data_IF_207739977352
#
_entry.id   IF_207739977352
#
_cell.length_a   1.000
_cell.length_b   1.000
_cell.length_c   1.000
_cell.angle_alpha   90.00
_cell.angle_beta   90.00
_cell.angle_gamma   90.00
#
_symmetry.space_group_name_H-M   'P 1'
#
loop_
_entity.id
_entity.type
_entity.pdbx_description
1 polymer ?
#
# COMPACT_ATOMS: atom_id res chain seq x y z
N UNK A 1 -10.76 13.29 16.11
CA UNK A 1 -10.79 13.49 14.90
C UNK A 1 -10.28 12.80 13.70
N UNK A 2 -9.35 11.85 13.44
CA UNK A 2 -9.02 10.65 12.97
C UNK A 2 -10.51 9.72 12.46
N UNK A 3 -10.41 8.84 13.93
CA UNK A 3 -11.38 7.96 14.10
C UNK A 3 -12.94 8.51 13.37
N UNK A 4 -13.26 9.69 13.68
CA UNK A 4 -14.57 10.34 13.24
C UNK A 4 -14.33 9.91 11.69
N UNK A 5 -13.44 10.80 11.03
CA UNK A 5 -13.49 10.81 9.72
C UNK A 5 -13.07 9.59 8.78
N UNK A 6 -12.42 8.23 9.91
CA UNK A 6 -12.46 6.92 8.92
C UNK A 6 -13.93 6.58 9.07
N UNK A 7 -14.23 6.48 10.37
CA UNK A 7 -16.09 6.23 10.53
C UNK A 7 -17.12 6.87 9.08
N UNK A 8 -16.75 8.17 9.01
CA UNK A 8 -17.70 8.54 7.74
C UNK A 8 -17.34 8.36 7.02
N UNK A 9 -15.56 7.97 6.27
CA UNK A 9 -15.34 7.50 4.93
C UNK A 9 -15.93 6.81 4.57
N UNK A 10 -15.99 5.21 5.72
CA UNK A 10 -16.48 3.95 5.95
C UNK A 10 -18.47 3.96 5.69
N UNK A 11 -18.82 4.68 6.38
CA UNK A 11 -20.51 4.71 5.99
C UNK A 11 -20.55 5.06 5.01
N UNK A 12 -19.81 6.30 4.35
CA UNK A 12 -20.37 6.73 2.86
C UNK A 12 -20.05 6.00 1.71
N UNK A 13 -18.80 5.15 2.09
CA UNK A 13 -18.19 4.34 0.94
C UNK A 13 -18.76 3.26 1.03
N UNK A 14 -19.06 2.44 2.21
CA UNK A 14 -19.54 0.78 2.60
C UNK A 14 -20.75 0.94 1.47
N UNK A 15 -21.87 1.74 1.31
CA UNK A 15 -23.34 1.54 0.52
C UNK A 15 -22.70 0.73 -0.65
N UNK A 16 -21.72 1.56 -1.48
CA UNK A 16 -21.01 1.26 -2.75
C UNK A 16 -20.40 0.50 -2.86
N UNK A 17 -19.12 0.35 -2.21
CA UNK A 17 -17.98 -0.61 -2.38
C UNK A 17 -18.00 -2.16 -1.65
N UNK A 18 -18.80 -2.43 -0.54
CA UNK A 18 -19.25 -3.19 -0.31
C UNK A 18 -18.10 -3.77 0.63
N UNK A 19 -17.36 -3.29 1.22
CA UNK A 19 -16.03 -3.89 1.53
C UNK A 19 -15.76 -4.91 2.15
N UNK A 20 -15.26 -6.25 2.09
CA UNK A 20 -15.12 -7.14 2.52
C UNK A 20 -13.81 -7.56 2.75
N UNK A 21 -12.91 -7.03 4.43
CA UNK A 21 -11.66 -7.29 4.70
C UNK A 21 -11.25 -8.74 5.49
N UNK A 22 -10.33 -9.33 4.34
CA UNK A 22 -9.70 -10.59 4.78
C UNK A 22 -8.00 -10.27 5.54
N UNK A 23 -8.31 -10.97 6.75
CA UNK A 23 -6.82 -11.24 7.51
C UNK A 23 -6.49 -10.13 7.99
N UNK A 24 -7.12 -9.04 8.59
CA UNK A 24 -6.66 -7.81 9.07
C UNK A 24 -5.81 -8.39 10.14
N UNK A 25 -6.01 -9.47 11.15
CA UNK A 25 -5.41 -9.82 12.61
C UNK A 25 -4.00 -10.25 11.53
N UNK A 26 -3.37 -10.26 10.23
CA UNK A 26 -2.10 -10.41 9.59
C UNK A 26 -1.28 -9.03 9.50
N UNK A 27 -2.33 -7.98 10.48
CA UNK A 27 -1.38 -6.43 10.55
C UNK A 27 -0.31 -6.24 11.08
N UNK A 28 0.94 -6.34 11.21
CA UNK A 28 1.89 -6.14 12.71
C UNK A 28 1.35 -4.76 13.44
N UNK A 29 1.32 -4.82 14.78
CA UNK A 29 0.93 -3.28 15.33
C UNK A 29 1.97 -2.14 14.98
N UNK A 30 3.70 -2.90 15.09
CA UNK A 30 4.82 -1.71 14.68
C UNK A 30 4.97 -1.59 13.36
N UNK A 31 5.94 -1.18 13.02
CA UNK A 31 6.28 -0.65 12.18
C UNK A 31 6.46 -2.03 10.63
N UNK A 32 6.39 -1.90 9.49
CA UNK A 32 5.86 -2.37 8.26
C UNK A 32 5.59 -1.82 6.79
N UNK A 33 6.11 -2.86 6.11
CA UNK A 33 6.07 -2.30 4.66
C UNK A 33 4.81 -2.92 4.00
N UNK A 34 3.38 -1.93 4.08
CA UNK A 34 1.80 -2.64 3.36
C UNK A 34 2.61 -2.57 1.82
N UNK A 35 2.20 -3.37 1.30
CA UNK A 35 1.93 -3.89 -0.53
C UNK A 35 0.87 -3.96 -1.31
N UNK A 36 0.38 -3.30 -1.82
CA UNK A 36 -0.60 -3.79 -2.72
C UNK A 36 -0.71 -3.56 -4.27
N UNK A 37 -1.35 -3.95 -4.77
CA UNK A 37 -1.31 -3.64 -6.19
C UNK A 37 -1.99 -2.49 -6.90
N UNK A 38 -2.07 -2.03 -7.66
CA UNK A 38 -2.30 -0.64 -8.18
C UNK A 38 -3.05 -0.67 -8.78
N UNK A 39 -4.53 -0.44 -9.18
CA UNK A 39 -5.39 -0.18 -10.18
C UNK A 39 -6.46 0.96 -10.66
N UNK A 40 -6.68 1.79 -9.20
CA UNK A 40 -7.17 2.85 -9.33
C UNK A 40 -6.87 3.66 -8.17
N UNK A 41 -7.45 5.03 -8.34
CA UNK A 41 -7.05 6.10 -7.52
C UNK A 41 -7.70 6.20 -6.00
N UNK A 42 -8.64 4.97 -6.16
CA UNK A 42 -9.35 4.80 -4.50
C UNK A 42 -8.74 3.28 -3.41
N UNK A 43 -7.20 2.91 -4.23
CA UNK A 43 -6.95 1.84 -3.83
C UNK A 43 -6.24 2.38 -2.68
N UNK A 44 -6.07 3.61 -2.55
CA UNK A 44 -5.24 4.27 -0.88
C UNK A 44 -6.55 3.77 0.00
N UNK A 45 -7.63 4.31 -0.21
CA UNK A 45 -8.32 4.62 0.44
C UNK A 45 -8.97 3.25 0.69
N UNK A 46 -8.80 1.95 0.24
CA UNK A 46 -9.54 0.83 0.69
C UNK A 46 -8.13 0.42 2.23
N UNK A 47 -6.82 0.63 1.45
CA UNK A 47 -5.80 0.01 2.01
C UNK A 47 -5.83 1.14 3.54
N UNK A 48 -6.40 2.35 3.84
CA UNK A 48 -6.44 3.16 4.73
C UNK A 48 -7.97 2.65 5.92
N UNK A 49 -8.74 1.82 4.94
CA UNK A 49 -9.77 1.17 5.57
C UNK A 49 -9.61 0.14 5.98
N UNK A 50 -8.81 -1.19 5.17
CA UNK A 50 -8.05 -1.89 5.57
C UNK A 50 -7.27 -1.78 7.19
N UNK A 51 -6.58 -0.95 7.29
CA UNK A 51 -5.92 -0.42 7.98
C UNK A 51 -6.40 -0.26 9.52
N UNK A 52 -7.95 0.02 9.59
CA UNK A 52 -8.38 0.46 10.59
C UNK A 52 -8.15 2.10 11.22
N UNK A 53 -9.15 1.98 11.75
CA UNK A 53 -9.63 3.76 12.56
C UNK A 53 -7.89 3.92 13.45
N UNK A 54 -7.10 3.44 13.45
CA UNK A 54 -6.00 4.01 13.74
C UNK A 54 -5.00 4.87 13.07
N UNK A 55 -4.11 6.39 13.59
CA UNK A 55 -3.31 6.67 12.62
C UNK A 55 -1.61 6.19 12.99
N UNK A 56 -1.42 4.87 12.49
CA UNK A 56 -0.20 4.26 12.74
C UNK A 56 0.35 3.84 10.67
N UNK A 57 0.05 4.62 10.28
CA UNK A 57 0.66 3.87 8.87
C UNK A 57 1.21 5.66 8.21
N UNK A 58 1.50 5.50 6.96
CA UNK A 58 2.10 6.94 6.22
C UNK A 58 2.02 6.51 4.63
N UNK A 59 1.92 7.31 3.80
CA UNK A 59 2.24 7.04 2.68
C UNK A 59 2.25 8.43 1.90
N UNK A 60 3.75 7.85 0.85
CA UNK A 60 3.86 8.58 -0.33
C UNK A 60 3.32 9.20 -1.22
N UNK A 61 2.62 10.56 -1.37
CA UNK A 61 2.31 10.95 -2.58
C UNK A 61 2.68 12.19 -3.42
N UNK A 62 2.33 12.17 -4.33
CA UNK A 62 3.04 13.16 -5.54
C UNK A 62 2.19 14.56 -5.18
N UNK A 63 3.40 15.46 -4.88
CA UNK A 63 3.48 16.93 -4.10
C UNK A 63 2.43 17.61 -5.20
N UNK A 64 1.73 16.95 -6.16
CA UNK A 64 0.76 17.85 -6.88
C UNK A 64 -0.54 17.61 -6.33
N UNK A 65 -1.04 16.14 -5.76
CA UNK A 65 -1.86 15.93 -4.91
C UNK A 65 -2.34 16.56 -3.92
N UNK A 66 -1.39 17.21 -3.37
CA UNK A 66 -1.35 18.79 -2.23
C UNK A 66 -1.55 19.87 -2.39
N UNK A 67 -1.37 19.89 -3.97
CA UNK A 67 -1.79 21.86 -4.38
C UNK A 67 -3.15 22.16 -4.42
N UNK A 68 -4.19 20.99 -4.14
CA UNK A 68 -5.63 21.12 -4.08
C UNK A 68 -5.93 20.94 -2.57
N UNK A 69 -6.72 22.08 -2.23
CA UNK A 69 -6.88 22.35 -0.76
C UNK A 69 -7.25 21.31 -0.15
N UNK A 70 -8.61 20.62 -0.29
CA UNK A 70 -9.21 19.92 -0.06
C UNK A 70 -8.87 18.57 -0.08
N UNK A 71 -8.18 17.82 -1.19
CA UNK A 71 -7.61 16.73 -1.29
C UNK A 71 -5.63 16.92 -0.33
N UNK A 72 -5.41 17.57 -0.02
CA UNK A 72 -4.39 17.89 0.66
C UNK A 72 -4.77 17.59 2.04
N UNK A 73 -5.57 18.37 2.29
CA UNK A 73 -6.03 17.85 3.81
C UNK A 73 -6.70 16.64 3.83
N UNK A 74 -7.13 15.87 3.23
CA UNK A 74 -7.05 14.41 2.94
C UNK A 74 -6.36 13.52 2.88
N UNK A 75 -5.10 13.65 2.01
CA UNK A 75 -3.63 13.55 2.11
C UNK A 75 -3.15 13.01 3.57
N UNK A 76 -2.95 14.44 3.87
CA UNK A 76 -2.44 14.88 5.31
C UNK A 76 -3.01 13.88 6.33
N UNK A 77 -4.50 13.91 5.95
CA UNK A 77 -5.28 13.06 7.13
C UNK A 77 -4.87 11.79 7.25
N UNK A 78 -4.29 11.37 5.94
CA UNK A 78 -4.16 9.71 6.15
C UNK A 78 -2.95 9.36 5.97
N UNK A 79 -2.48 10.50 6.81
CA UNK A 79 -0.75 10.51 7.01
C UNK A 79 0.06 10.40 5.79
N UNK A 80 -0.15 11.00 4.24
CA UNK A 80 0.01 11.44 3.37
C UNK A 80 1.12 12.29 3.24
N UNK A 81 2.77 11.98 2.62
CA UNK A 81 4.21 12.76 3.07
C UNK A 81 3.88 13.36 1.71
N UNK A 82 4.10 14.67 1.08
CA UNK A 82 4.35 15.26 -0.46
C UNK A 82 5.42 14.92 -0.91
N UNK A 83 6.31 14.42 -1.62
CA UNK A 83 7.58 14.29 -2.75
C UNK A 83 7.22 14.87 -4.07
N UNK A 84 8.05 16.06 -4.35
CA UNK A 84 8.28 16.69 -5.50
C UNK A 84 8.84 15.27 -6.92
N UNK A 85 8.09 15.01 -7.91
CA UNK A 85 8.23 14.31 -9.02
C UNK A 85 9.65 15.02 -9.50
N UNK A 86 11.09 14.31 -9.83
CA UNK A 86 12.07 14.62 -9.89
C UNK A 86 13.15 15.09 -9.56
N UNK A 87 13.19 15.30 -8.11
CA UNK A 87 13.76 15.50 -7.05
C UNK A 87 14.88 14.58 -6.48
N UNK A 88 14.46 13.24 -7.55
CA UNK A 88 15.39 11.98 -7.70
C UNK A 88 14.56 11.22 -6.18
N UNK A 89 14.92 9.79 -6.60
CA UNK A 89 14.73 8.84 -5.47
C UNK A 89 14.61 9.45 -3.83
N UNK A 90 15.43 10.60 -3.58
CA UNK A 90 15.99 10.53 -2.26
C UNK A 90 15.19 11.49 -1.28
N UNK A 91 14.05 11.80 -1.30
CA UNK A 91 13.36 12.54 -0.79
C UNK A 91 12.07 11.23 -0.26
N UNK A 92 11.66 10.66 -1.70
CA UNK A 92 10.75 9.06 -1.01
C UNK A 92 11.51 8.26 -0.36
N UNK A 93 12.59 7.84 -0.43
CA UNK A 93 13.54 7.13 0.42
C UNK A 93 14.04 8.02 2.30
N UNK A 94 13.84 9.34 2.20
CA UNK A 94 13.83 9.65 3.42
C UNK A 94 12.74 10.02 3.99
N UNK A 95 11.35 10.04 3.22
CA UNK A 95 10.42 9.80 3.76
C UNK A 95 9.80 8.52 4.48
N UNK A 96 10.07 7.34 3.29
CA UNK A 96 9.65 6.33 3.24
C UNK A 96 10.56 5.57 4.60
N UNK A 97 11.70 6.11 5.26
CA UNK A 97 12.91 5.79 6.04
C UNK A 97 11.92 6.25 7.48
N UNK A 98 11.31 7.73 7.45
CA UNK A 98 10.99 8.40 8.79
C UNK A 98 9.86 7.75 9.46
N UNK A 99 8.90 7.37 8.18
CA UNK A 99 7.40 6.70 8.58
C UNK A 99 7.82 5.56 9.26
N UNK A 100 8.94 4.39 8.96
CA UNK A 100 9.16 3.42 9.85
C UNK A 100 10.02 3.49 10.66
N UNK A 101 11.19 4.57 11.02
CA UNK A 101 11.60 4.85 11.80
C UNK A 101 10.55 5.05 13.09
N UNK A 102 9.39 5.78 12.62
CA UNK A 102 8.52 6.31 13.74
C UNK A 102 7.37 5.26 14.23
N UNK A 103 7.65 3.87 13.38
CA UNK A 103 6.96 2.55 14.19
C UNK A 103 5.80 2.69 13.27
N UNK A 104 5.65 3.26 12.20
CA UNK A 104 4.27 3.67 11.37
C UNK A 104 4.85 2.50 10.58
N UNK A 105 3.25 1.58 10.19
CA UNK A 105 3.39 1.11 8.44
C UNK A 105 3.55 1.86 7.24
N UNK A 106 4.81 1.58 6.41
CA UNK A 106 4.45 2.62 5.27
C UNK A 106 4.11 1.61 4.52
N UNK A 107 2.79 2.78 3.64
CA UNK A 107 2.12 1.84 2.20
C UNK A 107 2.86 2.71 0.95
N UNK A 108 3.34 1.23 0.44
CA UNK A 108 3.85 1.22 -0.95
C UNK A 108 2.68 0.26 -1.88
N UNK A 109 2.45 0.92 -3.70
CA UNK A 109 2.29 0.50 -4.42
C UNK A 109 3.51 -0.20 -5.52
N UNK A 110 4.17 -1.16 -5.36
CA UNK A 110 5.14 -1.73 -5.98
C UNK A 110 5.79 -1.38 -7.25
N UNK A 111 4.25 -1.39 -7.97
CA UNK A 111 4.26 -0.89 -9.49
C UNK A 111 4.53 0.66 -9.80
N UNK A 112 4.69 1.40 -8.79
CA UNK A 112 5.10 2.61 -8.95
C UNK A 112 4.08 3.29 -9.91
N UNK A 113 3.08 2.62 -10.91
CA UNK A 113 2.23 3.46 -11.51
C UNK A 113 0.82 2.60 -11.35
N UNK A 114 -0.51 2.97 -11.98
CA UNK A 114 -1.82 2.23 -12.30
C UNK A 114 -1.56 1.38 -13.43
N UNK A 115 -1.71 0.16 -12.72
CA UNK A 115 -2.09 -0.76 -13.71
C UNK A 115 -3.30 -0.70 -14.11
N UNK A 116 -3.98 -0.50 -15.71
CA UNK A 116 -5.27 -0.21 -16.31
C UNK A 116 -5.61 -1.72 -17.26
N UNK A 117 -6.73 -2.11 -17.04
CA UNK A 117 -7.61 -2.75 -17.67
C UNK A 117 -6.60 -2.98 -19.16
N UNK A 118 -5.89 -3.81 -19.91
CA UNK A 118 -5.32 -4.07 -20.59
C UNK A 118 -4.03 -3.22 -21.20
N UNK A 119 -3.33 -2.89 -20.07
CA UNK A 119 -2.21 -2.46 -19.96
C UNK A 119 -1.49 -4.27 -19.62
N UNK A 120 -0.23 -4.04 -20.57
CA UNK A 120 0.90 -5.29 -20.24
C UNK A 120 1.07 -5.19 -18.31
N UNK A 121 1.60 -6.45 -17.62
CA UNK A 121 2.12 -5.70 -16.42
C UNK A 121 3.18 -4.92 -16.06
N UNK A 122 3.14 -4.58 -15.70
CA UNK A 122 4.57 -3.58 -15.08
C UNK A 122 5.13 -3.87 -14.14
N UNK A 123 6.24 -4.12 -13.98
CA UNK A 123 7.93 -4.97 -13.53
C UNK A 123 7.57 -4.03 -12.50
N UNK A 124 7.27 -4.86 -10.52
CA UNK A 124 7.53 -3.98 -9.89
C UNK A 124 8.81 -3.25 -9.23
N UNK A 125 8.96 -2.18 -8.55
CA UNK A 125 10.42 -1.59 -8.01
C UNK A 125 10.96 -2.17 -7.01
N UNK A 126 11.97 -2.20 -7.18
CA UNK A 126 12.53 -2.75 -5.33
C UNK A 126 12.63 -1.50 -4.28
N UNK A 127 12.15 -0.78 -4.58
CA UNK A 127 11.73 0.12 -3.00
C UNK A 127 11.38 -0.47 -2.22
N UNK A 128 10.07 -1.30 -2.22
CA UNK A 128 9.88 -2.03 -0.98
C UNK A 128 10.41 -3.03 -0.08
N UNK A 129 10.89 -4.02 -0.92
CA UNK A 129 12.05 -4.67 -0.25
C UNK A 129 13.39 -4.40 0.30
N UNK A 130 13.44 -2.69 -0.17
CA UNK A 130 14.73 -2.05 0.43
C UNK A 130 14.59 -1.44 1.69
N UNK A 131 12.83 -0.61 1.91
CA UNK A 131 12.67 -0.52 2.92
C UNK A 131 12.29 -1.36 4.09
N UNK A 132 11.92 -2.79 3.65
CA UNK A 132 11.62 -3.81 4.58
C UNK A 132 13.31 -3.96 5.31
N UNK A 133 14.58 -4.63 4.42
CA UNK A 133 15.36 -5.33 4.54
C UNK A 133 16.10 -3.85 5.80
N UNK A 134 16.18 -2.81 4.58
CA UNK A 134 17.03 -1.92 5.80
C UNK A 134 16.16 -1.29 7.12
N UNK A 135 15.07 -1.67 7.08
CA UNK A 135 14.50 -1.15 8.46
C UNK A 135 14.10 -2.45 9.87
N UNK A 136 14.76 -3.24 9.42
CA UNK A 136 14.11 -4.98 9.77
C UNK A 136 12.56 -4.62 9.87
N UNK A 137 11.85 -4.40 8.71
CA UNK A 137 10.35 -4.76 9.03
C UNK A 137 9.65 -5.45 8.03
N UNK A 138 8.49 -6.02 8.12
CA UNK A 138 7.98 -7.09 7.37
C UNK A 138 7.39 -6.86 6.04
N UNK A 139 7.23 -7.21 5.42
CA UNK A 139 6.60 -7.09 3.85
C UNK A 139 4.80 -7.76 4.33
N UNK A 140 3.60 -6.73 3.88
CA UNK A 140 2.55 -7.80 4.47
C UNK A 140 2.11 -7.16 2.82
N UNK A 141 1.73 -8.17 2.06
CA UNK A 141 0.99 -8.25 0.39
C UNK A 141 0.07 -7.84 0.98
N UNK A 142 -0.55 -7.51 0.43
CA UNK A 142 -2.39 -7.33 0.27
C UNK A 142 -3.16 -7.08 -1.24
N UNK A 143 -3.76 -7.92 -1.46
CA UNK A 143 -4.52 -7.58 -2.91
C UNK A 143 -5.87 -6.66 -2.43
N UNK A 144 -5.56 -6.12 -3.63
CA UNK A 144 -6.98 -5.37 -4.30
C UNK A 144 -7.79 -5.62 -5.54
N UNK A 145 -9.19 -6.34 -5.63
CA UNK A 145 -9.40 -6.70 -6.77
C UNK A 145 -9.74 -5.62 -7.54
N UNK A 146 -9.49 -5.95 -9.12
CA UNK A 146 -9.01 -4.61 -10.06
C UNK A 146 -10.14 -4.52 -10.83
N UNK A 147 -11.57 -5.32 -10.91
CA UNK A 147 -12.66 -5.47 -11.75
C UNK A 147 -13.89 -4.94 -10.31
N UNK A 148 -13.17 -3.91 -9.51
CA UNK A 148 -14.32 -3.39 -8.23
C UNK A 148 -15.75 -3.09 -9.05
N UNK A 149 -16.50 -3.20 -8.59
CA UNK A 149 -18.14 -3.51 -9.12
C UNK A 149 -19.14 -2.37 -7.76
N UNK A 150 -19.56 -1.66 -8.13
CA UNK A 150 -20.42 -0.55 -7.36
C UNK A 150 -21.27 -1.62 -6.69
N UNK A 151 -21.76 -1.47 -5.36
CA UNK A 151 -23.06 -2.15 -4.80
C UNK A 151 -22.26 -4.04 -4.98
N UNK A 152 -21.62 -4.28 -5.29
CA UNK A 152 -21.33 -5.41 -4.97
C UNK A 152 -20.20 -5.30 -3.79
N UNK A 153 -19.64 -7.00 -3.09
CA UNK A 153 -19.07 -6.89 -2.12
C UNK A 153 -17.48 -6.89 -3.44
N UNK A 154 -16.47 -6.19 -2.38
CA UNK A 154 -15.12 -5.71 -3.05
C UNK A 154 -13.82 -6.53 -1.52
N UNK A 155 -13.82 -8.13 -2.07
CA UNK A 155 -12.77 -8.39 -0.87
C UNK A 155 -11.62 -7.78 -1.14
N UNK A 156 -10.86 -7.17 -0.18
CA UNK A 156 -9.28 -6.96 0.02
C UNK A 156 -8.90 -7.78 0.72
N UNK A 157 -8.08 -8.84 0.74
CA UNK A 157 -7.08 -9.74 1.24
C UNK A 157 -5.69 -9.35 1.94
N UNK A 158 -5.25 -9.39 3.06
CA UNK A 158 -4.39 -8.80 3.79
C UNK A 158 -3.56 -9.78 4.25
N UNK A 159 -2.43 -10.71 3.11
CA UNK A 159 -1.22 -12.01 3.36
C UNK A 159 -0.39 -12.09 4.67
N UNK A 160 -0.15 -12.80 5.05
CA UNK A 160 0.94 -12.91 6.50
C UNK A 160 2.01 -12.20 6.29
N UNK A 161 2.22 -11.32 7.00
CA UNK A 161 3.76 -10.91 7.20
C UNK A 161 4.85 -11.70 6.95
N UNK A 162 5.80 -11.16 6.33
CA UNK A 162 7.05 -11.77 6.10
C UNK A 162 8.20 -11.08 5.89
N UNK A 163 9.43 -11.64 6.20
CA UNK A 163 11.14 -10.95 6.69
C UNK A 163 11.31 -11.55 5.25
N UNK A 164 12.11 -10.61 3.86
CA UNK A 164 12.79 -11.36 3.11
C UNK A 164 14.13 -11.90 3.51
N UNK A 165 14.28 -13.09 3.09
CA UNK A 165 15.67 -14.02 3.14
C UNK A 165 16.12 -13.70 2.27
N UNK A 166 17.57 -13.29 2.82
CA UNK A 166 19.17 -13.05 2.19
C UNK A 166 19.99 -13.25 2.85
N UNK A 167 21.58 -13.61 2.05
CA UNK A 167 22.52 -13.53 3.09
C UNK A 167 23.52 -12.36 2.50
N UNK A 168 24.18 -11.73 3.77
CA UNK A 168 25.02 -10.67 4.06
C UNK A 168 24.16 -9.32 3.35
N UNK A 169 24.67 -8.46 2.48
CA UNK A 169 24.20 -7.13 1.85
C UNK A 169 23.46 -7.41 0.87
N UNK A 170 22.20 -7.18 0.76
CA UNK A 170 21.58 -7.76 -0.86
C UNK A 170 22.10 -6.89 -1.93
N UNK A 171 22.24 -7.41 -2.77
CA UNK A 171 22.55 -6.54 -4.11
C UNK A 171 21.50 -5.66 -4.73
N UNK A 172 21.35 -4.91 -5.94
CA UNK A 172 19.92 -4.39 -6.22
C UNK A 172 19.30 -5.96 -7.07
N UNK A 173 20.23 -6.79 -7.65
CA UNK A 173 19.35 -7.50 -8.44
C UNK A 173 18.65 -8.41 -7.21
N UNK A 174 18.97 -8.84 -6.45
CA UNK A 174 18.43 -9.44 -5.05
C UNK A 174 17.06 -8.78 -4.73
N UNK A 175 17.47 -7.23 -4.56
CA UNK A 175 15.97 -6.34 -4.01
C UNK A 175 14.91 -6.34 -4.92
N UNK A 176 15.43 -6.30 -6.70
CA UNK A 176 14.94 -6.76 -7.40
C UNK A 176 13.70 -7.96 -7.70
N UNK A 177 14.62 -9.26 -7.06
CA UNK A 177 13.80 -10.60 -7.15
C UNK A 177 12.61 -10.75 -6.11
N UNK A 178 13.60 -10.25 -4.64
CA UNK A 178 12.39 -10.06 -3.99
C UNK A 178 11.17 -9.06 -3.99
N UNK A 179 11.52 -7.99 -5.31
CA UNK A 179 10.16 -7.21 -5.48
C UNK A 179 9.19 -7.90 -6.49
N UNK A 180 9.85 -8.91 -7.07
CA UNK A 180 9.04 -9.73 -8.12
C UNK A 180 8.50 -10.97 -7.41
N UNK A 181 9.30 -11.26 -6.29
CA UNK A 181 8.31 -12.36 -5.39
C UNK A 181 7.51 -11.49 -4.51
N UNK A 182 7.71 -10.26 -4.09
CA UNK A 182 6.05 -9.54 -3.39
C UNK A 182 5.15 -9.72 -4.13
N UNK A 183 5.40 -9.02 -5.60
CA UNK A 183 4.08 -8.97 -6.03
C UNK A 183 3.50 -10.47 -6.69
N UNK A 184 4.48 -11.75 -7.31
CA UNK A 184 3.71 -13.16 -7.08
C UNK A 184 2.66 -13.13 -5.83
N UNK A 185 3.73 -12.98 -4.50
CA UNK A 185 2.22 -13.36 -3.41
C UNK A 185 1.34 -12.27 -3.08
N UNK A 186 1.18 -10.70 -3.59
CA UNK A 186 0.10 -9.98 -3.73
C UNK A 186 -0.86 -10.62 -4.57
N UNK A 187 -0.62 -11.19 -6.00
CA UNK A 187 -1.12 -11.55 -6.75
C UNK A 187 -1.97 -13.29 -6.53
N UNK A 188 -1.47 -13.72 -5.94
CA UNK A 188 -1.63 -15.20 -5.09
C UNK A 188 -2.68 -15.29 -4.28
N UNK A 189 -2.66 -14.12 -3.46
CA UNK A 189 -3.90 -13.89 -2.69
C UNK A 189 -5.59 -13.60 -3.25
N UNK A 190 -5.21 -13.23 -4.95
CA UNK A 190 -6.87 -12.87 -5.32
C UNK A 190 -7.78 -14.34 -5.25
N UNK A 191 -8.63 -14.08 -4.39
CA UNK A 191 -9.72 -14.94 -4.75
C UNK A 191 -10.23 -16.16 -5.62
N UNK A 192 -10.00 -17.13 -5.47
CA UNK A 192 -10.23 -18.06 -6.12
C UNK A 192 -11.90 -17.95 -7.61
N UNK A 193 -12.62 -17.23 -7.46
CA UNK A 193 -13.17 -16.78 -7.75
C UNK A 193 -13.10 -15.34 -8.90
N UNK A 194 -12.35 -14.69 -8.96
CA UNK A 194 -11.34 -14.11 -9.57
C UNK A 194 -10.29 -13.83 -10.50
N UNK A 195 -10.02 -15.51 -10.35
CA UNK A 195 -9.22 -15.70 -11.29
C UNK A 195 -9.52 -16.49 -12.59
N UNK A 196 -10.81 -16.22 -13.25
CA UNK A 196 -11.39 -16.59 -14.06
C UNK A 196 -11.23 -15.25 -15.29
#
# INVERSE_FOLDING_TARGET
>A
MFKFIYYFLYIVLFPIYRFHFVGRENLPEGAAVLCANHTANIDAVFIVLANGPQRNFGIIGKEELFRFKPLAAFFKWIGGVPVKRGSGDVQVIRAGFSILKEGKRLMIFPEGTRVKKGMASVRPKAGAPMFAVRNHAPLVPIYIPAGRKAFKKNTVVIGKPYHPVFEGKPTHEQYQEMADQLMENILALAPKELKQ
#
